data_IF_387156591129
#
_entry.id   IF_387156591129
#
_cell.length_a   1.000
_cell.length_b   1.000
_cell.length_c   1.000
_cell.angle_alpha   90.00
_cell.angle_beta   90.00
_cell.angle_gamma   90.00
#
_symmetry.space_group_name_H-M   'P 1'
#
loop_
_entity.id
_entity.type
_entity.pdbx_description
1 polymer ?
#
# COMPACT_ATOMS: atom_id res chain seq x y z
N UNK A 1 15.16 1.90 13.90
CA UNK A 1 16.19 1.58 13.62
C UNK A 1 16.80 1.84 12.26
N UNK A 2 17.71 2.38 11.75
CA UNK A 2 17.95 3.29 10.37
C UNK A 2 18.86 2.44 10.02
N UNK A 3 19.20 2.20 8.37
CA UNK A 3 20.04 1.35 7.63
C UNK A 3 19.84 2.28 6.25
N UNK A 4 20.70 3.12 5.74
CA UNK A 4 19.99 4.24 4.72
C UNK A 4 21.96 3.90 3.41
N UNK A 5 21.37 3.86 2.30
CA UNK A 5 22.38 4.13 1.46
C UNK A 5 23.59 2.77 1.90
N UNK A 6 23.27 1.89 2.68
CA UNK A 6 24.57 0.91 2.56
C UNK A 6 24.63 -0.68 1.70
N UNK A 7 25.48 -0.86 1.34
CA UNK A 7 26.19 -1.86 0.59
C UNK A 7 26.09 -3.32 1.41
N UNK A 8 25.07 -3.46 2.26
CA UNK A 8 24.72 -4.56 2.89
C UNK A 8 24.47 -5.58 1.82
N UNK A 9 24.39 -6.46 2.13
CA UNK A 9 23.41 -7.42 1.27
C UNK A 9 22.59 -8.55 1.71
N UNK A 10 23.06 -8.49 3.52
CA UNK A 10 21.90 -9.54 3.84
C UNK A 10 21.71 -8.67 5.56
N UNK A 11 21.04 -8.72 5.91
CA UNK A 11 20.30 -8.03 7.12
C UNK A 11 21.25 -8.94 7.71
N UNK A 12 21.83 -8.16 9.02
CA UNK A 12 21.75 -9.47 10.16
C UNK A 12 21.00 -9.96 11.00
N UNK A 13 21.13 -10.85 12.05
CA UNK A 13 20.19 -12.35 12.16
C UNK A 13 19.71 -11.45 13.52
N UNK A 14 20.45 -10.68 14.07
CA UNK A 14 19.55 -9.86 15.31
C UNK A 14 19.10 -8.80 15.30
N UNK A 15 19.02 -8.56 13.81
CA UNK A 15 17.86 -7.73 13.57
C UNK A 15 15.85 -8.30 14.52
N UNK A 16 16.08 -9.45 13.75
CA UNK A 16 14.57 -10.15 14.23
C UNK A 16 14.31 -10.41 15.66
N UNK A 17 15.47 -10.06 16.39
CA UNK A 17 15.72 -10.17 18.36
C UNK A 17 15.37 -9.11 18.75
N UNK A 18 14.96 -7.97 18.26
CA UNK A 18 14.49 -6.68 18.68
C UNK A 18 13.39 -6.47 18.95
N UNK A 19 12.57 -7.02 20.42
CA UNK A 19 11.27 -7.38 20.72
C UNK A 19 10.70 -5.83 20.26
N UNK A 20 11.58 -4.65 20.80
CA UNK A 20 10.05 -2.97 20.74
C UNK A 20 10.67 -2.39 19.33
N UNK A 21 10.80 -2.68 18.89
CA UNK A 21 11.26 -2.09 17.11
C UNK A 21 10.03 -1.99 16.39
N UNK A 22 9.86 -0.36 16.77
CA UNK A 22 8.31 0.01 16.27
C UNK A 22 8.46 0.64 14.58
N UNK A 23 10.04 1.14 14.49
CA UNK A 23 10.16 1.95 13.06
C UNK A 23 11.61 0.83 12.79
N UNK A 24 11.29 1.16 11.35
CA UNK A 24 12.51 0.15 10.63
C UNK A 24 12.86 0.76 9.61
N UNK A 25 13.85 1.14 9.04
CA UNK A 25 14.50 1.74 7.83
C UNK A 25 15.84 1.19 6.94
N UNK A 26 15.38 0.75 5.92
CA UNK A 26 16.32 0.19 5.36
C UNK A 26 15.71 1.06 3.51
N UNK A 27 16.59 2.36 4.06
CA UNK A 27 16.54 3.10 2.22
C UNK A 27 17.73 3.14 1.32
N UNK A 28 17.38 2.92 -0.19
CA UNK A 28 18.38 2.78 -0.65
C UNK A 28 19.79 1.67 -0.75
N UNK A 29 19.36 0.98 0.10
CA UNK A 29 20.14 -0.46 0.55
C UNK A 29 20.01 -1.46 -1.18
N UNK A 30 20.90 -0.88 -2.05
CA UNK A 30 20.64 -1.21 -3.76
C UNK A 30 21.14 -2.69 -3.53
N UNK A 31 22.11 -3.54 -2.96
CA UNK A 31 22.68 -4.85 -2.84
C UNK A 31 21.99 -5.80 -1.97
N UNK A 32 20.84 -5.09 -0.96
CA UNK A 32 20.02 -6.26 -0.36
C UNK A 32 19.06 -6.79 -1.21
N UNK A 33 19.10 -8.56 -1.14
CA UNK A 33 18.12 -9.01 -1.90
C UNK A 33 16.70 -9.70 -1.71
N UNK A 34 17.15 -9.90 0.10
CA UNK A 34 16.18 -10.16 1.01
C UNK A 34 15.95 -9.72 2.30
N UNK A 35 14.82 -9.46 2.30
CA UNK A 35 14.49 -9.16 3.84
C UNK A 35 14.15 -10.50 4.30
N UNK A 36 15.00 -10.63 5.71
CA UNK A 36 14.49 -11.43 6.44
C UNK A 36 13.35 -11.52 7.22
N UNK A 37 12.49 -12.77 7.70
CA UNK A 37 11.62 -12.42 9.08
C UNK A 37 11.82 -11.19 10.13
N UNK A 38 11.25 -10.28 10.27
CA UNK A 38 11.50 -9.20 11.12
C UNK A 38 10.31 -8.95 12.47
N UNK A 39 10.80 -8.40 13.20
CA UNK A 39 9.68 -8.33 14.87
C UNK A 39 8.53 -8.12 14.07
N UNK A 40 7.67 -8.85 15.10
CA UNK A 40 6.25 -8.25 14.95
C UNK A 40 5.82 -7.08 15.38
N UNK A 41 6.52 -6.10 16.22
CA UNK A 41 6.69 -5.08 17.00
C UNK A 41 6.46 -3.72 15.91
N UNK A 42 6.93 -3.75 14.72
CA UNK A 42 7.32 -2.71 13.61
C UNK A 42 5.76 -2.67 13.40
N UNK A 43 5.60 -1.27 13.04
CA UNK A 43 4.70 -0.31 12.91
C UNK A 43 4.76 0.27 11.69
N UNK A 44 5.96 0.71 11.06
CA UNK A 44 6.41 1.48 10.11
C UNK A 44 7.76 0.49 9.96
N UNK A 45 7.77 0.95 8.20
CA UNK A 45 8.86 -0.24 7.79
C UNK A 45 8.87 0.86 6.31
N UNK A 46 10.13 1.42 5.48
CA UNK A 46 10.62 2.32 4.84
C UNK A 46 11.87 1.43 4.42
N UNK A 47 11.39 0.38 3.40
CA UNK A 47 12.35 -0.06 2.23
C UNK A 47 12.51 0.77 0.90
N UNK A 48 12.32 1.63 0.69
CA UNK A 48 12.20 2.23 -0.64
C UNK A 48 13.38 2.21 -1.00
N UNK A 49 13.44 2.51 -2.25
CA UNK A 49 14.98 2.73 -3.51
C UNK A 49 15.58 1.28 -2.97
N UNK A 50 15.21 0.37 -2.34
CA UNK A 50 16.19 -1.40 -2.34
C UNK A 50 15.93 -2.07 -3.92
N UNK A 51 16.51 -1.26 -4.94
CA UNK A 51 16.66 -2.01 -6.44
C UNK A 51 16.69 -3.22 -6.50
N UNK A 52 17.77 -3.93 -5.49
CA UNK A 52 18.04 -5.73 -5.87
C UNK A 52 16.94 -6.16 -4.84
N UNK A 53 15.93 -5.64 -3.77
CA UNK A 53 15.19 -6.72 -2.70
C UNK A 53 13.84 -7.32 -3.59
N UNK A 54 14.21 -8.88 -3.65
CA UNK A 54 13.08 -9.66 -4.44
C UNK A 54 12.45 -10.62 -3.49
N UNK A 55 13.09 -10.71 -2.68
CA UNK A 55 11.81 -11.83 -1.50
C UNK A 55 11.64 -11.24 -0.20
N UNK A 56 10.71 -11.28 0.49
CA UNK A 56 10.11 -10.73 1.96
C UNK A 56 10.09 -12.12 2.55
N UNK A 57 10.41 -12.73 3.80
CA UNK A 57 10.16 -14.03 4.81
C UNK A 57 9.45 -12.94 5.94
N UNK A 58 9.02 -11.86 5.58
CA UNK A 58 7.95 -11.24 6.87
C UNK A 58 6.68 -11.84 7.08
N UNK A 59 6.58 -11.87 8.01
CA UNK A 59 4.72 -11.66 7.77
C UNK A 59 4.32 -10.84 8.19
N UNK A 60 3.12 -9.64 7.45
CA UNK A 60 2.64 -8.58 7.80
C UNK A 60 1.32 -8.16 8.45
N UNK A 61 1.12 -9.16 9.35
CA UNK A 61 -0.04 -9.69 10.01
C UNK A 61 -0.67 -8.64 11.01
N UNK A 62 -0.17 -7.68 11.07
CA UNK A 62 -0.81 -6.17 11.81
C UNK A 62 -1.44 -5.02 11.23
N UNK A 63 -2.10 -5.01 11.46
CA UNK A 63 -3.41 -3.89 10.85
C UNK A 63 -2.98 -2.17 11.29
N UNK A 64 -2.33 -2.33 12.31
CA UNK A 64 -1.09 -1.02 12.55
C UNK A 64 0.11 -0.66 11.34
N UNK A 65 0.23 -1.43 10.74
CA UNK A 65 1.05 -1.81 9.95
C UNK A 65 1.42 -0.92 8.67
N UNK A 66 3.06 0.23 8.60
CA UNK A 66 2.53 0.95 7.28
C UNK A 66 4.29 0.48 6.48
N UNK A 67 3.81 0.37 5.17
CA UNK A 67 4.81 -0.51 4.49
C UNK A 67 4.86 0.52 3.40
N UNK A 68 6.26 0.77 2.84
CA UNK A 68 6.90 1.88 2.16
C UNK A 68 7.83 0.99 1.16
N UNK A 69 7.60 0.10 -0.02
CA UNK A 69 8.91 -0.26 -0.91
C UNK A 69 8.52 0.46 -2.43
N UNK A 70 8.70 1.27 -1.99
CA UNK A 70 9.06 2.16 -3.67
C UNK A 70 9.99 1.69 -4.19
N UNK A 71 10.27 1.76 -5.61
CA UNK A 71 11.25 1.43 -6.31
C UNK A 71 11.89 0.01 -5.91
N UNK A 72 11.12 -0.33 -5.03
CA UNK A 72 11.67 -1.74 -5.19
C UNK A 72 11.04 -2.99 -6.17
N UNK A 73 11.55 -2.64 -7.56
CA UNK A 73 11.00 -3.08 -9.39
C UNK A 73 11.43 -4.29 -8.97
N UNK A 74 12.33 -5.03 -8.49
CA UNK A 74 12.50 -6.56 -8.00
C UNK A 74 11.81 -7.19 -7.17
N UNK A 75 10.51 -7.15 -6.89
CA UNK A 75 10.45 -7.59 -5.30
C UNK A 75 9.45 -8.56 -6.33
N UNK A 76 9.41 -9.79 -6.27
CA UNK A 76 8.90 -11.67 -6.80
C UNK A 76 7.13 -11.22 -6.54
N UNK A 77 6.76 -11.93 -7.35
CA UNK A 77 5.10 -11.92 -7.19
C UNK A 77 4.86 -12.27 -5.69
N UNK A 78 4.78 -13.53 -4.98
CA UNK A 78 4.70 -13.44 -3.39
C UNK A 78 4.82 -12.21 -3.11
N UNK A 79 6.36 -11.78 -2.55
CA UNK A 79 6.26 -10.61 -1.47
C UNK A 79 5.81 -9.83 -2.27
N UNK A 80 4.68 -9.25 -3.40
CA UNK A 80 3.97 -8.42 -3.80
C UNK A 80 2.63 -8.98 -3.06
N UNK A 81 2.22 -10.31 -3.38
CA UNK A 81 0.91 -11.18 -2.91
C UNK A 81 0.49 -10.89 -1.36
N UNK A 82 1.81 -10.49 -0.98
CA UNK A 82 1.47 -10.83 0.76
C UNK A 82 1.34 -9.12 1.08
N UNK A 83 1.96 -8.31 0.92
CA UNK A 83 1.54 -6.90 0.78
C UNK A 83 -0.21 -6.48 0.47
N UNK A 84 -0.82 -7.41 -0.12
CA UNK A 84 -1.78 -7.12 -0.74
C UNK A 84 -2.83 -7.89 -0.22
N UNK A 85 -2.50 -9.33 -0.12
CA UNK A 85 -3.23 -10.24 1.03
C UNK A 85 -3.37 -9.92 2.46
N UNK A 86 -2.43 -9.73 3.19
CA UNK A 86 -2.04 -9.55 4.51
C UNK A 86 -2.89 -8.22 5.21
N UNK A 87 -3.02 -7.88 6.49
CA UNK A 87 -3.77 -6.84 7.63
C UNK A 87 -3.23 -5.75 6.95
N UNK A 88 -2.17 -5.27 6.80
CA UNK A 88 -1.57 -4.44 6.90
C UNK A 88 -2.10 -3.21 6.35
N UNK A 89 -2.00 -1.58 7.43
CA UNK A 89 -3.15 -0.43 7.19
C UNK A 89 -2.68 0.04 6.15
N UNK A 90 -1.44 0.17 5.62
CA UNK A 90 -0.82 1.43 4.37
C UNK A 90 0.24 -0.17 3.87
N UNK A 91 0.43 0.19 2.44
CA UNK A 91 1.14 -0.07 1.68
C UNK A 91 1.55 0.28 0.31
N UNK A 92 2.95 0.92 -0.11
CA UNK A 92 3.30 0.93 -1.33
C UNK A 92 4.04 0.14 -2.24
N UNK A 93 3.68 0.10 -2.95
CA UNK A 93 4.89 -0.80 -4.27
C UNK A 93 4.64 -0.67 -5.31
N UNK A 94 5.74 -0.93 -6.30
CA UNK A 94 5.59 -1.59 -7.61
C UNK A 94 4.64 -2.06 -8.30
N UNK A 95 4.06 -1.71 -9.43
CA UNK A 95 3.06 -2.13 -10.17
C UNK A 95 1.98 -1.01 -11.40
N UNK A 96 2.01 -1.78 -11.96
CA UNK A 96 1.32 -0.94 -13.48
C UNK A 96 -0.37 -1.21 -13.69
N UNK A 97 -0.72 -1.74 -12.74
CA UNK A 97 -2.00 -2.40 -12.47
C UNK A 97 -2.92 -2.53 -11.24
N UNK A 98 -3.78 -2.56 -11.10
CA UNK A 98 -4.58 -2.74 -9.91
C UNK A 98 -4.49 -4.27 -10.06
N UNK A 99 -3.96 -5.00 -9.03
CA UNK A 99 -4.14 -6.69 -9.47
C UNK A 99 -5.35 -7.48 -9.43
N UNK A 100 -6.11 -8.21 -10.19
CA UNK A 100 -7.36 -8.89 -10.05
C UNK A 100 -8.00 -9.26 -9.07
N UNK A 101 -7.08 -9.75 -8.08
CA UNK A 101 -8.12 -9.69 -7.13
C UNK A 101 -8.90 -9.00 -5.88
N UNK A 102 -8.31 -7.72 -6.60
CA UNK A 102 -9.83 -6.42 -6.15
C UNK A 102 -10.79 -7.03 -6.99
N UNK A 103 -12.17 -7.62 -6.46
CA UNK A 103 -13.02 -7.81 -7.43
C UNK A 103 -13.89 -6.80 -8.09
N UNK A 104 -13.99 -5.37 -7.61
CA UNK A 104 -14.92 -4.27 -7.70
C UNK A 104 -13.23 -3.19 -8.21
N UNK A 105 -13.24 -2.86 -9.91
CA UNK A 105 -12.50 -2.15 -10.04
C UNK A 105 -12.61 -1.23 -11.07
N UNK A 106 -12.12 -0.42 -11.29
CA UNK A 106 -12.93 0.93 -12.32
C UNK A 106 -11.18 2.10 -13.09
N UNK A 107 -11.45 1.99 -14.32
CA UNK A 107 -10.65 3.17 -14.38
C UNK A 107 -11.02 4.62 -14.15
N UNK A 108 -9.79 5.34 -13.72
CA UNK A 108 -10.10 6.50 -13.29
C UNK A 108 -10.45 6.05 -10.94
N UNK A 109 -10.94 6.72 -10.31
CA UNK A 109 -11.43 6.84 -9.20
C UNK A 109 -12.66 5.96 -8.94
N UNK A 110 -13.42 5.77 -9.57
CA UNK A 110 -14.58 5.12 -9.47
C UNK A 110 -15.85 5.45 -10.23
N UNK A 111 -17.19 5.54 -10.52
CA UNK A 111 -17.58 4.91 -9.10
C UNK A 111 -17.44 3.41 -9.16
N UNK A 112 -17.19 2.54 -7.81
CA UNK A 112 -17.32 1.00 -7.12
C UNK A 112 -19.11 0.81 -6.43
N UNK A 113 -19.64 -0.12 -7.08
CA UNK A 113 -20.91 -0.22 -6.80
C UNK A 113 -20.85 -1.92 -6.04
N UNK A 114 -20.76 -1.74 -4.72
CA UNK A 114 -20.85 -2.90 -3.71
C UNK A 114 -21.99 -3.56 -3.61
N UNK A 115 -22.64 -4.71 -3.70
CA UNK A 115 -23.67 -5.26 -3.24
C UNK A 115 -23.68 -6.11 -2.46
N UNK A 116 -24.83 -6.52 -1.20
CA UNK A 116 -24.67 -7.55 -0.13
C UNK A 116 -26.13 -8.29 -0.04
N UNK A 117 -25.72 -9.52 0.09
CA UNK A 117 -26.64 -10.33 -0.28
C UNK A 117 -27.57 -11.15 1.06
N UNK A 118 -26.42 -10.87 1.77
CA UNK A 118 -26.46 -11.43 3.50
C UNK A 118 -27.69 -11.02 4.19
N UNK A 119 -27.97 -11.44 5.45
CA UNK A 119 -28.40 -11.03 7.14
C UNK A 119 -28.32 -11.33 8.03
N UNK A 120 -27.45 -11.01 9.26
CA UNK A 120 -27.67 -9.18 8.90
C UNK A 120 -26.61 -8.57 9.00
N UNK A 121 -26.59 -7.44 8.69
CA UNK A 121 -25.24 -6.57 7.72
C UNK A 121 -24.88 -5.83 9.42
N UNK A 122 -23.45 -6.14 9.31
CA UNK A 122 -22.78 -5.70 10.56
C UNK A 122 -22.98 -3.84 10.56
N UNK A 123 -22.40 -3.38 11.44
CA UNK A 123 -22.76 -1.77 11.48
C UNK A 123 -21.85 -1.04 10.09
N UNK A 124 -20.36 -1.21 10.90
CA UNK A 124 -19.31 -1.16 9.89
C UNK A 124 -18.88 -2.43 9.02
N UNK A 125 -17.84 -1.93 8.22
CA UNK A 125 -17.45 -3.02 6.94
C UNK A 125 -15.93 -2.36 6.95
N UNK A 126 -14.83 -3.50 6.41
CA UNK A 126 -13.63 -3.09 6.37
C UNK A 126 -13.55 -3.96 5.07
N UNK A 127 -12.81 -2.79 4.24
CA UNK A 127 -12.41 -3.21 3.06
C UNK A 127 -10.66 -2.73 2.75
N UNK A 128 -10.13 -3.22 1.17
CA UNK A 128 -9.14 -2.85 1.18
C UNK A 128 -9.18 -2.19 -0.47
N UNK A 129 -8.80 -0.78 -0.46
CA UNK A 129 -8.62 0.03 -1.59
C UNK A 129 -7.40 -0.43 -2.11
N UNK A 130 -7.27 -0.16 -3.42
CA UNK A 130 -5.78 -0.05 -4.35
C UNK A 130 -6.08 1.12 -5.04
N UNK A 131 -4.97 1.98 -5.23
CA UNK A 131 -4.86 2.95 -6.13
C UNK A 131 -3.73 3.18 -7.01
N UNK A 132 -3.77 3.02 -8.07
CA UNK A 132 -2.99 3.51 -9.30
C UNK A 132 -2.69 5.27 -9.62
N UNK A 133 -1.51 5.32 -9.36
CA UNK A 133 -1.68 6.73 -9.75
C UNK A 133 -0.85 7.09 -10.95
N UNK A 134 -1.39 7.99 -11.92
CA UNK A 134 -0.53 8.52 -13.40
C UNK A 134 -0.18 10.00 -13.36
N UNK A 135 0.81 10.09 -13.47
CA UNK A 135 1.45 11.47 -13.96
C UNK A 135 0.36 12.04 -15.07
N UNK A 136 0.08 13.22 -14.76
CA UNK A 136 -0.57 14.19 -15.87
C UNK A 136 0.71 15.26 -16.84
N UNK A 137 1.89 15.13 -16.61
CA UNK A 137 2.55 15.66 -16.77
C UNK A 137 3.48 15.20 -18.17
N UNK A 138 4.23 15.09 -18.89
CA UNK A 138 4.73 14.67 -20.02
C UNK A 138 6.20 14.88 -19.95
N UNK A 139 7.23 14.11 -20.29
CA UNK A 139 8.43 14.07 -20.13
C UNK A 139 9.30 14.73 -20.27
N UNK A 140 8.51 15.99 -20.87
CA UNK A 140 9.37 17.09 -21.54
C UNK A 140 9.24 18.33 -20.76
N UNK A 141 8.98 18.86 -19.44
CA UNK A 141 8.77 19.75 -18.76
C UNK A 141 9.70 19.68 -17.10
N UNK A 142 10.87 20.02 -17.09
CA UNK A 142 11.59 20.35 -15.99
C UNK A 142 10.91 21.51 -15.58
N UNK A 143 9.57 21.04 -14.98
CA UNK A 143 8.90 21.66 -13.30
C UNK A 143 9.12 20.94 -12.28
N UNK A 144 9.21 21.97 -11.10
CA UNK A 144 9.19 22.21 -9.95
C UNK A 144 8.24 21.44 -9.53
N UNK A 145 9.13 20.52 -8.23
CA UNK A 145 8.53 20.12 -7.16
C UNK A 145 6.83 19.46 -7.73
N UNK A 146 6.99 17.84 -8.03
CA UNK A 146 6.03 17.22 -8.12
C UNK A 146 5.57 17.11 -6.54
N UNK A 147 4.62 17.24 -5.94
CA UNK A 147 4.26 17.02 -4.75
C UNK A 147 4.32 15.79 -4.29
N UNK A 148 5.40 15.44 -3.29
CA UNK A 148 6.07 14.57 -2.88
C UNK A 148 4.46 13.29 -1.89
N UNK A 149 3.51 14.11 -1.77
CA UNK A 149 2.24 13.10 -1.69
C UNK A 149 1.23 13.59 -1.96
N UNK A 150 0.09 12.73 -2.03
CA UNK A 150 -1.24 13.14 -2.77
C UNK A 150 -2.54 12.90 -2.08
N UNK A 151 -3.69 13.47 -1.42
CA UNK A 151 -4.52 13.16 -0.84
C UNK A 151 -5.60 12.85 -1.44
N UNK A 152 -5.77 11.24 -1.36
CA UNK A 152 -7.04 10.91 -1.76
C UNK A 152 -8.40 11.02 -0.77
N UNK A 153 -9.04 11.55 -1.17
CA UNK A 153 -11.07 11.58 -0.62
C UNK A 153 -11.69 10.62 -1.25
N UNK A 154 -12.46 9.87 -0.33
CA UNK A 154 -13.59 9.04 -0.62
C UNK A 154 -14.10 8.90 0.45
N UNK A 155 -15.88 8.71 0.39
CA UNK A 155 -17.04 9.15 1.01
C UNK A 155 -17.20 10.24 2.17
N UNK A 156 -16.21 10.14 3.65
CA UNK A 156 -16.02 11.37 3.99
C UNK A 156 -14.94 11.27 4.76
N UNK A 157 -14.11 10.53 4.05
CA UNK A 157 -12.45 10.08 4.78
C UNK A 157 -11.71 10.90 3.97
N UNK A 158 -10.31 10.69 4.28
CA UNK A 158 -9.09 10.77 3.25
C UNK A 158 -7.98 10.18 4.00
N UNK A 159 -7.00 9.70 2.54
CA UNK A 159 -6.01 9.57 2.65
C UNK A 159 -5.02 10.11 1.88
N UNK A 160 -3.23 10.38 2.91
CA UNK A 160 -2.42 10.79 2.49
C UNK A 160 -1.64 9.24 1.67
N UNK A 161 -1.15 9.52 0.41
CA UNK A 161 -0.44 8.92 -0.81
C UNK A 161 0.98 9.60 -0.60
N UNK A 162 2.13 8.57 -0.27
CA UNK A 162 3.22 9.13 0.06
C UNK A 162 4.01 7.88 -0.19
N UNK A 163 5.69 7.70 -0.82
CA UNK A 163 5.51 9.21 -2.06
C UNK A 163 4.50 8.62 -2.98
N UNK A 164 4.19 10.35 -3.88
CA UNK A 164 3.63 10.07 -4.94
C UNK A 164 4.55 9.78 -6.48
N UNK A 165 3.89 8.71 -6.79
CA UNK A 165 4.75 7.70 -7.59
C UNK A 165 3.96 7.12 -8.57
N UNK A 166 3.92 7.04 -10.50
CA UNK A 166 3.63 6.64 -11.25
C UNK A 166 4.16 5.45 -10.88
N UNK A 167 3.22 4.47 -11.33
CA UNK A 167 3.87 2.79 -11.51
C UNK A 167 4.18 2.32 -10.90
N UNK A 168 3.51 2.57 -9.40
CA UNK A 168 2.97 2.46 -8.27
C UNK A 168 1.43 2.44 -7.54
N UNK A 169 1.39 0.84 -6.57
CA UNK A 169 0.24 0.65 -5.89
C UNK A 169 0.38 1.25 -4.62
N UNK A 170 -1.07 2.15 -4.22
CA UNK A 170 -1.30 2.02 -3.38
C UNK A 170 -2.10 1.68 -2.38
N UNK A 171 -1.86 0.88 -1.29
CA UNK A 171 -3.02 -0.58 -0.52
C UNK A 171 -3.11 0.37 0.63
N UNK A 172 -4.58 0.26 0.81
CA UNK A 172 -5.03 0.62 2.31
C UNK A 172 -6.17 0.38 2.85
N UNK A 173 -6.46 0.16 4.11
CA UNK A 173 -7.79 0.05 4.52
C UNK A 173 -8.73 0.92 4.87
N UNK A 174 -10.07 0.72 4.19
CA UNK A 174 -11.22 1.55 4.14
C UNK A 174 -12.37 1.10 4.99
N UNK A 175 -12.87 2.14 6.14
CA UNK A 175 -13.80 1.48 7.15
C UNK A 175 -14.82 2.29 6.38
N UNK A 176 -16.33 1.55 5.96
CA UNK A 176 -17.37 1.99 5.60
C UNK A 176 -18.78 1.19 6.49
N UNK A 177 -19.28 2.67 6.62
CA UNK A 177 -20.38 2.35 7.62
C UNK A 177 -22.06 2.19 6.45
N UNK A 178 -22.24 0.84 7.30
CA UNK A 178 -23.25 0.09 5.94
C UNK A 178 -24.76 0.51 6.49
N UNK A 179 -25.45 1.41 5.87
CA UNK A 179 -26.53 2.08 6.10
C UNK A 179 -27.43 1.34 4.89
N UNK A 180 -27.37 0.90 3.69
CA UNK A 180 -27.80 0.22 2.62
C UNK A 180 -27.37 -0.95 2.44
N UNK A 181 -28.33 -1.81 1.30
CA UNK A 181 -27.53 -3.18 0.86
C UNK A 181 -26.82 -2.85 -0.42
N UNK A 182 -26.41 -1.61 -0.70
CA UNK A 182 -25.70 -1.24 -1.49
C UNK A 182 -24.38 0.34 -1.20
N UNK A 183 -23.04 -0.31 -1.13
CA UNK A 183 -22.40 0.83 -1.14
C UNK A 183 -21.62 1.22 -2.29
N UNK A 184 -21.51 2.68 -2.62
CA UNK A 184 -20.78 3.33 -3.31
C UNK A 184 -19.20 3.86 -3.23
N UNK A 185 -18.66 3.29 -3.75
CA UNK A 185 -16.96 3.71 -3.20
C UNK A 185 -16.69 4.83 -4.56
N UNK A 186 -16.20 5.81 -4.25
CA UNK A 186 -15.36 7.42 -5.31
C UNK A 186 -14.80 7.57 -4.75
N UNK A 187 -13.48 7.83 -5.34
CA UNK A 187 -11.84 8.16 -4.58
C UNK A 187 -11.79 9.12 -5.68
N UNK A 188 -11.19 10.24 -5.27
CA UNK A 188 -11.30 11.45 -5.86
C UNK A 188 -9.65 12.10 -5.59
N UNK A 189 -8.63 12.81 -6.19
CA UNK A 189 -8.05 13.84 -5.31
C UNK A 189 -8.29 15.07 -5.20
N UNK A 190 -8.07 15.17 -4.02
CA UNK A 190 -7.95 16.58 -3.45
C UNK A 190 -7.51 17.77 -4.41
N UNK A 191 -6.31 17.37 -5.04
CA UNK A 191 -5.42 18.15 -6.16
C UNK A 191 -5.23 17.25 -6.83
N UNK A 192 -5.49 17.39 -8.26
CA UNK A 192 -5.31 16.73 -9.89
C UNK A 192 -4.73 17.54 -10.73
N UNK A 193 -3.95 18.86 -10.51
CA UNK A 193 -3.05 19.28 -11.43
C UNK A 193 -2.10 18.78 -12.04
N UNK A 194 -1.12 17.58 -11.08
CA UNK A 194 0.02 17.36 -11.63
C UNK A 194 -0.53 15.52 -11.34
N UNK A 195 -1.61 14.84 -10.68
CA UNK A 195 -1.45 13.33 -10.58
C UNK A 195 -3.14 13.12 -11.23
N UNK A 196 -3.50 12.22 -11.65
CA UNK A 196 -4.71 11.23 -11.68
C UNK A 196 -4.61 10.33 -11.39
N UNK A 197 -5.64 9.06 -10.81
CA UNK A 197 -5.84 7.97 -10.84
C UNK A 197 -6.16 7.61 -12.21
N UNK A 198 -5.44 6.91 -12.21
CA UNK A 198 -6.02 6.22 -13.25
C UNK A 198 -6.61 4.56 -13.13
N UNK A 199 -6.23 4.06 -12.05
CA UNK A 199 -7.08 2.48 -11.51
C UNK A 199 -7.26 2.66 -10.28
N UNK A 200 -8.63 1.79 -10.00
CA UNK A 200 -8.83 1.80 -8.36
C UNK A 200 -9.03 0.39 -8.39
N UNK A 201 -9.33 -0.26 -7.52
CA UNK A 201 -9.85 -1.23 -6.76
C UNK A 201 -10.20 -1.63 -5.33
N UNK A 202 -11.09 -2.42 -4.93
CA UNK A 202 -12.13 -2.77 -3.93
C UNK A 202 -12.17 -3.79 -3.74
N UNK A 203 -12.08 -4.54 -2.69
CA UNK A 203 -12.04 -5.74 -2.23
C UNK A 203 -13.01 -5.76 -0.55
N UNK A 204 -13.49 -6.54 -0.45
CA UNK A 204 -13.99 -6.46 1.43
C UNK A 204 -12.66 -6.97 1.86
N UNK A 205 -12.04 -6.53 2.84
CA UNK A 205 -11.07 -7.20 3.99
C UNK A 205 -11.88 -8.08 4.51
N UNK A 206 -11.52 -9.64 4.59
CA UNK A 206 -12.01 -10.52 5.33
C UNK A 206 -11.23 -10.33 6.84
N UNK A 207 -12.07 -10.21 7.70
CA UNK A 207 -11.78 -10.10 9.13
C UNK A 207 -11.03 -11.32 9.30
N UNK A 208 -9.67 -11.73 9.96
CA UNK A 208 -9.32 -12.59 10.77
C UNK A 208 -10.04 -12.67 12.27
N UNK A 209 -10.86 -13.59 12.87
CA UNK A 209 -11.43 -13.39 13.99
C UNK A 209 -10.21 -13.19 14.61
N UNK A 210 -10.00 -12.33 15.48
CA UNK A 210 -9.37 -11.74 16.75
C UNK A 210 -10.17 -12.97 17.38
N UNK A 211 -9.22 -13.98 17.89
CA UNK A 211 -9.10 -15.34 18.52
C UNK A 211 -8.33 -14.21 20.03
#
# INVERSE_FOLDING_TARGET
MCLTDTEIQELPTWVNKISRLSVFVLKGCGKLVTLPAISESIRYMDASDCVSLEILECSFQNQYLTLNFANCFKLNQEARNLMIQNSCRYAVLPGGQVPPHFTHRATGGGPLTIKFSEKPLPKYMIFKACILLVNKVDDDACSEENSMEVDVIYQNSNKKLYPALAEHLYIFRVEAEVTSRELLFEFKLKRDDVWKIGECGIIRDVEIPSC
#
